data_IF_451525602591
#
_entry.id   IF_451525602591
#
_cell.length_a   1.000
_cell.length_b   1.000
_cell.length_c   1.000
_cell.angle_alpha   90.00
_cell.angle_beta   90.00
_cell.angle_gamma   90.00
#
_symmetry.space_group_name_H-M   'P 1'
#
loop_
_entity.id
_entity.type
_entity.pdbx_description
1 polymer ?
#
# COMPACT_ATOMS: atom_id res chain seq x y z
N UNK A 1 7.66 -3.33 -19.66
CA UNK A 1 6.93 -2.80 -18.53
C UNK A 1 7.90 -3.01 -17.80
N UNK A 2 8.81 -2.06 -16.71
CA UNK A 2 9.77 -2.27 -16.21
C UNK A 2 9.93 -2.06 -14.62
N UNK A 3 9.14 -3.05 -14.15
CA UNK A 3 9.20 -2.75 -12.53
C UNK A 3 10.29 -3.46 -12.10
N UNK A 4 10.56 -3.15 -11.03
CA UNK A 4 11.97 -4.42 -9.69
C UNK A 4 10.98 -5.05 -9.39
N UNK A 5 11.08 -6.38 -9.81
CA UNK A 5 10.38 -7.26 -8.84
C UNK A 5 10.65 -7.14 -7.36
N UNK A 6 11.64 -6.78 -7.21
CA UNK A 6 11.68 -7.09 -5.72
C UNK A 6 10.85 -5.22 -4.84
N UNK A 7 10.59 -4.57 -5.59
CA UNK A 7 9.33 -3.62 -5.27
C UNK A 7 8.13 -4.45 -4.83
N UNK A 8 7.55 -5.60 -5.66
CA UNK A 8 6.51 -6.26 -5.71
C UNK A 8 5.86 -7.71 -4.79
N UNK A 9 5.29 -7.21 -3.88
CA UNK A 9 5.28 -8.12 -2.41
C UNK A 9 3.73 -8.47 -3.18
N UNK A 10 3.66 -9.89 -3.70
CA UNK A 10 2.11 -10.49 -4.02
C UNK A 10 1.30 -10.69 -2.69
N UNK A 11 0.15 -10.74 -2.93
CA UNK A 11 -0.36 -11.00 -1.22
C UNK A 11 -1.77 -11.89 -1.86
N UNK A 12 -1.88 -12.80 -1.31
CA UNK A 12 -3.53 -13.64 -1.40
C UNK A 12 -4.56 -13.32 0.05
N UNK A 13 -5.94 -12.64 -0.21
CA UNK A 13 -6.87 -12.78 0.51
C UNK A 13 -8.16 -13.73 0.95
N UNK A 14 -7.57 -14.63 -0.55
CA UNK A 14 -9.25 -15.49 -0.76
C UNK A 14 -10.41 -15.03 -0.47
N UNK A 15 -11.27 -15.73 0.51
CA UNK A 15 -12.75 -15.28 0.59
C UNK A 15 -12.73 -14.58 2.17
N UNK A 16 -11.66 -14.20 2.63
CA UNK A 16 -11.70 -13.72 4.03
C UNK A 16 -12.15 -11.98 3.81
N UNK A 17 -11.87 -11.33 3.08
CA UNK A 17 -12.13 -9.64 2.39
C UNK A 17 -12.65 -9.63 1.26
N UNK A 18 -14.06 -9.91 0.94
CA UNK A 18 -15.05 -9.15 0.34
C UNK A 18 -15.34 -8.41 0.21
N UNK A 19 -15.66 -7.32 -0.83
CA UNK A 19 -15.78 -5.93 -1.07
C UNK A 19 -17.38 -6.04 -1.60
N UNK A 20 -18.42 -7.15 -1.61
CA UNK A 20 -19.64 -7.22 -1.87
C UNK A 20 -20.09 -8.77 -1.72
N UNK A 21 -21.22 -8.79 -1.76
CA UNK A 21 -21.51 -10.20 -1.23
C UNK A 21 -21.24 -11.21 -2.08
N UNK A 22 -21.07 -12.87 -1.67
CA UNK A 22 -20.99 -13.71 -2.25
C UNK A 22 -22.17 -14.57 -3.00
N UNK A 23 -23.35 -14.37 -2.46
CA UNK A 23 -24.64 -14.80 -3.00
C UNK A 23 -24.92 -14.45 -3.92
N UNK A 24 -24.70 -12.97 -4.93
CA UNK A 24 -25.08 -12.55 -6.44
C UNK A 24 -23.50 -13.30 -7.02
N UNK A 25 -23.81 -12.73 -8.35
CA UNK A 25 -22.54 -13.82 -9.36
C UNK A 25 -22.01 -12.27 -9.66
N UNK A 26 -22.92 -10.98 -9.47
CA UNK A 26 -22.38 -9.40 -9.78
C UNK A 26 -21.49 -9.63 -8.51
N UNK A 27 -21.64 -9.52 -7.26
CA UNK A 27 -20.79 -9.51 -6.08
C UNK A 27 -19.36 -9.94 -6.32
N UNK A 28 -19.97 -11.71 -6.30
CA UNK A 28 -18.77 -12.56 -6.69
C UNK A 28 -17.67 -12.30 -8.23
N UNK A 29 -18.36 -11.71 -8.96
CA UNK A 29 -17.50 -10.97 -10.03
C UNK A 29 -16.60 -9.82 -9.53
N UNK A 30 -17.08 -8.74 -8.71
CA UNK A 30 -16.83 -7.95 -8.42
C UNK A 30 -15.40 -8.84 -7.11
N UNK A 31 -15.49 -9.84 -6.35
CA UNK A 31 -15.12 -10.41 -5.21
C UNK A 31 -13.58 -10.75 -5.67
N UNK A 32 -13.72 -10.84 -7.21
CA UNK A 32 -12.67 -11.55 -8.27
C UNK A 32 -11.36 -10.29 -8.69
N UNK A 33 -11.01 -9.71 -7.77
CA UNK A 33 -10.21 -8.82 -8.30
C UNK A 33 -8.72 -8.32 -8.07
N UNK A 34 -7.85 -7.87 -8.53
CA UNK A 34 -6.36 -7.29 -8.01
C UNK A 34 -6.27 -5.90 -7.42
N UNK A 35 -5.89 -5.56 -6.42
CA UNK A 35 -5.67 -4.33 -5.72
C UNK A 35 -4.28 -4.35 -6.15
N UNK A 36 -3.60 -2.91 -5.99
CA UNK A 36 -2.42 -2.84 -5.99
C UNK A 36 -2.37 -1.84 -5.27
N UNK A 37 -1.91 -1.84 -3.68
CA UNK A 37 -1.70 -1.10 -2.87
C UNK A 37 0.15 -0.16 -3.10
N UNK A 38 0.05 1.06 -3.12
CA UNK A 38 1.50 1.69 -3.19
C UNK A 38 1.60 2.42 -1.72
N UNK A 39 3.08 2.28 -1.34
CA UNK A 39 3.12 2.23 0.44
C UNK A 39 4.73 3.16 0.07
N UNK A 40 4.99 3.79 0.64
CA UNK A 40 6.22 4.33 0.69
C UNK A 40 7.05 3.65 1.71
N UNK A 41 8.07 3.85 1.50
CA UNK A 41 9.36 3.33 2.45
C UNK A 41 9.07 3.91 3.73
N UNK A 42 8.48 3.59 4.84
CA UNK A 42 8.58 3.88 6.06
C UNK A 42 9.62 4.68 6.83
N UNK A 43 10.76 4.02 7.10
CA UNK A 43 12.12 4.46 7.02
C UNK A 43 12.69 5.69 6.11
N UNK A 44 11.96 5.98 5.12
CA UNK A 44 12.64 7.17 4.43
C UNK A 44 11.42 8.44 4.99
N UNK A 45 10.39 7.76 5.07
CA UNK A 45 9.55 8.74 5.29
C UNK A 45 9.69 9.80 7.15
N UNK A 46 10.00 8.44 7.53
CA UNK A 46 10.72 9.05 9.19
C UNK A 46 11.75 9.71 9.52
N UNK A 47 13.03 9.45 8.30
CA UNK A 47 14.17 10.42 8.12
C UNK A 47 13.80 11.66 7.49
N UNK A 48 12.56 11.98 6.63
CA UNK A 48 12.49 13.25 5.80
C UNK A 48 11.57 14.14 7.29
N UNK A 49 11.23 13.65 7.55
CA UNK A 49 10.15 14.28 9.34
C UNK A 49 11.38 14.83 10.16
N UNK A 50 12.46 13.87 10.51
CA UNK A 50 13.16 13.66 11.42
C UNK A 50 14.44 15.15 10.70
N UNK A 51 14.76 14.72 9.93
CA UNK A 51 15.27 15.70 8.97
C UNK A 51 14.81 17.16 8.87
N UNK A 52 13.56 17.44 8.75
CA UNK A 52 13.21 18.89 9.20
C UNK A 52 12.67 19.86 10.20
N UNK A 53 13.19 18.73 11.35
CA UNK A 53 13.07 19.12 12.72
C UNK A 53 14.47 19.59 13.06
N UNK A 54 15.38 19.12 12.52
CA UNK A 54 17.13 19.78 12.72
C UNK A 54 17.67 21.28 12.66
N UNK A 55 16.56 21.63 11.27
CA UNK A 55 17.01 22.99 10.36
C UNK A 55 16.14 24.10 11.71
N UNK A 56 15.29 24.03 12.76
CA UNK A 56 14.53 24.60 13.17
C UNK A 56 15.41 25.23 14.77
N UNK A 57 16.59 24.63 14.98
CA UNK A 57 17.38 24.88 16.09
C UNK A 57 18.74 25.73 15.64
N UNK A 58 18.83 25.74 14.58
CA UNK A 58 20.37 26.10 14.63
C UNK A 58 20.03 27.75 13.99
N UNK A 59 19.26 28.27 14.20
CA UNK A 59 18.96 29.52 14.04
C UNK A 59 18.03 30.28 14.97
N UNK A 60 19.01 30.83 16.48
CA UNK A 60 18.50 31.84 17.22
C UNK A 60 20.21 31.91 18.17
#
# INVERSE_FOLDING_TARGET
>A
YHVNPLQIQPSGRGEYMPVDDNDTAEGRSKNRRTEIIMAPKLDKLFQMLQGSDEQTLVEN
#
